data_IF_344972459288
#
_entry.id   IF_344972459288
#
_cell.length_a   1.000
_cell.length_b   1.000
_cell.length_c   1.000
_cell.angle_alpha   90.00
_cell.angle_beta   90.00
_cell.angle_gamma   90.00
#
_symmetry.space_group_name_H-M   'P 1'
#
loop_
_entity.id
_entity.type
_entity.pdbx_description
1 polymer ?
#
# COMPACT_ATOMS: atom_id res chain seq x y z
N UNK A 1 -49.17 -33.86 22.51
CA UNK A 1 -48.60 -32.05 22.20
C UNK A 1 -47.16 -33.07 21.89
N UNK A 2 -46.86 -33.10 20.40
CA UNK A 2 -45.36 -33.29 19.95
C UNK A 2 -44.80 -31.82 19.81
N UNK A 3 -43.73 -31.67 20.91
CA UNK A 3 -42.46 -30.73 20.25
C UNK A 3 -41.42 -30.84 19.15
N UNK A 4 -41.66 -30.58 18.04
CA UNK A 4 -41.16 -30.40 17.04
C UNK A 4 -40.06 -30.16 17.34
N UNK A 5 -38.57 -30.14 17.54
CA UNK A 5 -37.11 -30.03 17.53
C UNK A 5 -36.82 -29.88 16.12
N UNK A 6 -37.27 -28.23 15.56
CA UNK A 6 -36.24 -27.93 14.10
C UNK A 6 -34.38 -27.74 14.23
N UNK A 7 -34.03 -28.86 13.68
CA UNK A 7 -32.68 -28.59 13.10
C UNK A 7 -32.07 -27.93 12.30
N UNK A 8 -31.36 -26.61 12.76
CA UNK A 8 -31.25 -25.80 11.76
C UNK A 8 -30.42 -26.43 11.36
N UNK A 9 -30.37 -26.70 9.93
CA UNK A 9 -29.14 -27.27 9.67
C UNK A 9 -28.33 -26.15 8.67
N UNK A 10 -27.29 -25.73 9.79
CA UNK A 10 -25.79 -24.84 9.37
C UNK A 10 -25.11 -25.63 8.05
N UNK A 11 -25.58 -24.38 6.90
CA UNK A 11 -24.70 -24.51 5.84
C UNK A 11 -23.36 -24.30 6.04
N UNK A 12 -22.56 -25.41 6.23
CA UNK A 12 -21.31 -24.45 6.75
C UNK A 12 -20.19 -23.74 5.49
N UNK A 13 -20.30 -24.52 4.23
CA UNK A 13 -20.09 -24.60 2.93
C UNK A 13 -20.01 -22.74 2.59
N UNK A 14 -21.06 -22.38 2.91
CA UNK A 14 -21.62 -20.73 2.46
C UNK A 14 -20.80 -19.98 2.78
N UNK A 15 -20.20 -20.17 4.04
CA UNK A 15 -19.90 -18.98 4.90
C UNK A 15 -18.26 -19.18 4.47
N UNK A 16 -17.94 -19.92 4.50
CA UNK A 16 -16.41 -20.53 3.70
C UNK A 16 -16.12 -19.75 2.36
N UNK A 17 -17.08 -20.38 1.75
CA UNK A 17 -17.46 -19.80 0.32
C UNK A 17 -16.87 -18.00 0.31
N UNK A 18 -18.14 -17.34 1.46
CA UNK A 18 -18.25 -16.07 0.92
C UNK A 18 -17.10 -15.45 1.73
N UNK A 19 -16.18 -16.09 2.97
CA UNK A 19 -14.87 -15.89 3.67
C UNK A 19 -13.59 -15.72 2.39
N UNK A 20 -13.70 -17.07 1.52
CA UNK A 20 -12.43 -17.00 0.36
C UNK A 20 -12.89 -15.94 -0.42
N UNK A 21 -13.99 -15.60 -0.94
CA UNK A 21 -14.34 -14.78 -2.53
C UNK A 21 -13.60 -13.40 -0.89
N UNK A 22 -14.38 -12.92 0.30
CA UNK A 22 -13.66 -11.93 0.21
C UNK A 22 -12.20 -11.10 0.63
N UNK A 23 -11.50 -12.06 1.13
CA UNK A 23 -9.80 -12.53 0.80
C UNK A 23 -9.60 -12.23 -0.92
N UNK A 24 -10.17 -12.67 -1.40
CA UNK A 24 -9.66 -12.39 -2.92
C UNK A 24 -10.50 -11.20 -3.69
N UNK A 25 -10.92 -10.68 -2.82
CA UNK A 25 -11.39 -9.49 -3.20
C UNK A 25 -10.88 -8.39 -2.72
N UNK A 26 -9.81 -8.49 -1.64
CA UNK A 26 -9.28 -7.36 -0.87
C UNK A 26 -8.45 -6.36 -2.13
N UNK A 27 -9.15 -5.60 -1.67
CA UNK A 27 -8.48 -4.52 -3.02
C UNK A 27 -6.87 -4.50 -2.35
N UNK A 28 -5.91 -4.49 -3.40
CA UNK A 28 -4.92 -3.93 -2.91
C UNK A 28 -4.65 -2.72 -2.43
N UNK A 29 -5.16 -1.87 -1.13
CA UNK A 29 -4.95 -1.14 -0.31
C UNK A 29 -3.72 -0.43 -0.14
N UNK A 30 -2.69 -1.94 -0.18
CA UNK A 30 -1.35 -1.36 0.09
C UNK A 30 -0.94 -0.86 -1.17
N UNK A 31 -0.65 0.59 -0.57
CA UNK A 31 0.26 1.11 -1.23
C UNK A 31 0.38 1.62 -3.17
N UNK A 32 -0.82 1.92 -3.27
CA UNK A 32 -0.92 2.67 -4.28
C UNK A 32 -0.69 4.30 -3.69
N UNK A 33 0.59 4.16 -3.67
CA UNK A 33 0.71 5.86 -3.45
C UNK A 33 1.07 6.30 -4.57
N UNK A 34 -0.07 7.88 -4.81
CA UNK A 34 -0.08 8.50 -6.10
C UNK A 34 0.92 9.03 -6.63
N UNK A 35 1.54 8.95 -7.36
CA UNK A 35 2.43 9.11 -8.19
C UNK A 35 2.16 10.73 -8.77
N UNK A 36 2.47 11.72 -7.63
CA UNK A 36 2.60 12.80 -8.05
C UNK A 36 3.66 13.44 -8.68
N UNK A 37 2.95 13.87 -9.49
CA UNK A 37 4.16 14.78 -10.58
C UNK A 37 5.11 15.56 -9.98
N UNK A 38 6.05 15.40 -9.67
CA UNK A 38 7.30 15.62 -9.25
C UNK A 38 7.70 17.49 -9.64
N UNK A 39 7.54 17.46 -10.91
CA UNK A 39 7.54 18.47 -11.56
C UNK A 39 6.61 19.59 -11.47
N UNK A 40 5.87 19.20 -10.81
CA UNK A 40 4.00 20.13 -10.62
C UNK A 40 4.45 20.50 -9.06
N UNK A 41 5.03 19.92 -8.23
CA UNK A 41 4.82 19.89 -6.65
C UNK A 41 5.27 20.65 -6.16
N UNK A 42 4.80 21.56 -5.19
CA UNK A 42 5.29 22.69 -4.66
C UNK A 42 4.63 22.36 -2.43
N UNK A 43 5.88 22.00 -2.40
CA UNK A 43 6.08 21.66 -0.78
C UNK A 43 7.15 20.48 -0.44
N UNK A 44 7.34 20.44 0.43
CA UNK A 44 8.08 18.84 1.06
C UNK A 44 7.76 18.24 1.52
N UNK A 45 7.79 16.77 0.91
CA UNK A 45 7.55 15.59 1.48
C UNK A 45 8.08 14.47 1.51
N UNK A 46 8.31 13.10 2.56
CA UNK A 46 8.31 12.00 2.49
C UNK A 46 8.08 11.23 1.39
N UNK A 47 9.05 10.86 0.57
CA UNK A 47 8.22 9.64 -0.40
C UNK A 47 9.44 8.48 -0.85
N UNK A 48 8.63 7.25 -1.37
CA UNK A 48 9.44 6.44 -1.70
C UNK A 48 10.56 6.51 -2.90
N UNK A 49 11.93 6.25 -2.75
CA UNK A 49 12.46 6.45 -3.99
C UNK A 49 13.85 5.14 -3.86
N UNK A 50 14.07 4.96 -5.56
CA UNK A 50 14.89 3.96 -6.13
C UNK A 50 16.11 4.58 -6.03
N UNK A 51 17.20 4.03 -5.94
CA UNK A 51 18.96 4.75 -6.08
C UNK A 51 19.56 3.40 -6.32
N UNK A 52 20.35 3.85 -7.05
CA UNK A 52 21.34 2.96 -7.75
C UNK A 52 22.64 3.27 -6.42
N UNK A 53 22.93 2.19 -5.68
CA UNK A 53 24.19 2.36 -4.86
C UNK A 53 25.30 1.35 -5.84
N UNK A 54 26.23 2.18 -5.80
CA UNK A 54 27.73 1.43 -5.26
C UNK A 54 28.47 1.90 -4.72
N UNK A 55 29.03 0.83 -4.22
CA UNK A 55 30.28 0.69 -3.48
C UNK A 55 31.37 0.83 -4.50
N UNK A 56 33.14 0.95 -4.79
CA UNK A 56 34.08 0.80 -5.11
C UNK A 56 34.54 -0.54 -4.77
N UNK A 57 35.35 -1.66 -5.60
CA UNK A 57 35.63 -3.06 -4.95
C UNK A 57 33.83 -3.96 -5.52
N UNK A 58 32.68 -2.94 -5.26
CA UNK A 58 31.85 -4.11 -5.47
C UNK A 58 30.51 -4.05 -6.33
N UNK A 59 29.85 -4.78 -6.61
CA UNK A 59 28.66 -5.19 -8.02
C UNK A 59 27.81 -3.36 -7.31
N UNK A 60 26.70 -3.38 -8.27
CA UNK A 60 25.88 -1.89 -8.23
C UNK A 60 24.45 -2.33 -7.59
N UNK A 61 23.76 -1.77 -6.87
CA UNK A 61 22.12 -2.42 -6.10
C UNK A 61 21.58 -1.53 -6.20
N UNK A 62 20.61 -1.66 -6.46
CA UNK A 62 19.05 -0.60 -6.51
C UNK A 62 18.69 -0.95 -5.26
N UNK A 63 18.47 0.36 -4.46
CA UNK A 63 17.63 0.46 -3.36
C UNK A 63 16.39 0.90 -3.48
N UNK A 64 15.28 0.82 -2.61
CA UNK A 64 14.05 1.37 -2.39
C UNK A 64 14.01 1.46 -0.74
N UNK A 65 14.12 2.85 -0.75
CA UNK A 65 14.03 3.72 0.88
C UNK A 65 13.08 4.90 0.60
N UNK A 66 12.71 5.27 1.54
CA UNK A 66 12.01 6.77 1.81
C UNK A 66 13.25 7.60 2.04
N UNK A 67 12.71 8.80 0.99
CA UNK A 67 13.60 10.45 0.90
C UNK A 67 12.83 11.15 1.31
N UNK A 68 13.23 12.13 1.37
CA UNK A 68 12.69 13.62 1.28
C UNK A 68 12.75 14.11 0.03
N UNK A 69 11.33 14.84 -0.82
CA UNK A 69 11.45 15.65 -1.89
C UNK A 69 10.77 16.47 -1.71
N UNK A 70 11.04 18.07 -2.28
CA UNK A 70 10.72 19.27 -2.17
C UNK A 70 11.02 20.54 -3.24
N UNK A 71 10.46 20.99 -3.75
CA UNK A 71 10.88 22.27 -4.13
C UNK A 71 9.98 23.56 -2.83
N UNK A 72 10.73 24.28 -2.37
CA UNK A 72 10.13 24.95 -1.47
C UNK A 72 10.09 26.41 -1.88
N UNK A 73 9.37 27.43 -1.30
CA UNK A 73 9.42 29.10 -1.67
C UNK A 73 10.77 29.42 -0.86
N UNK A 74 11.25 30.55 -1.54
CA UNK A 74 12.47 30.98 -1.07
C UNK A 74 12.17 32.41 -1.53
N UNK A 75 12.80 33.64 -0.77
CA UNK A 75 12.83 34.80 -0.76
C UNK A 75 14.15 35.18 -0.32
N UNK A 76 14.18 36.19 -1.30
CA UNK A 76 15.89 37.05 -0.84
C UNK A 76 15.40 37.93 0.39
N UNK A 77 16.18 38.02 1.36
CA UNK A 77 15.79 39.09 2.10
C UNK A 77 16.32 40.40 1.63
N UNK A 78 15.79 41.54 1.72
CA UNK A 78 16.28 43.31 1.55
C UNK A 78 16.29 43.72 2.33
#
# INVERSE_FOLDING_TARGET
MMLQRKKSQRRPGLVLSWFLLWTSLQPDYLHKVSAVNLRRFIGCAVREFTFQAKKPGCGSLHITTDACWGRCETWEPN
#
